data_IF_584638261864
#
_entry.id   IF_584638261864
#
_cell.length_a   1.000
_cell.length_b   1.000
_cell.length_c   1.000
_cell.angle_alpha   90.00
_cell.angle_beta   90.00
_cell.angle_gamma   90.00
#
_symmetry.space_group_name_H-M   'P 1'
#
loop_
_entity.id
_entity.type
_entity.pdbx_description
1 polymer ?
#
# COMPACT_ATOMS: atom_id res chain seq x y z
N UNK A 1 -61.85 -45.75 -59.31
CA UNK A 1 -60.44 -46.24 -58.88
C UNK A 1 -60.21 -46.72 -57.31
N UNK A 2 -59.37 -47.82 -57.36
CA UNK A 2 -59.09 -48.23 -56.49
C UNK A 2 -59.97 -48.31 -54.97
N UNK A 3 -60.55 -49.99 -54.42
CA UNK A 3 -61.11 -49.76 -53.04
C UNK A 3 -59.21 -50.03 -52.08
N UNK A 4 -60.41 -49.65 -50.79
CA UNK A 4 -59.36 -50.22 -49.73
C UNK A 4 -59.61 -49.43 -48.13
N UNK A 5 -60.63 -49.65 -47.26
CA UNK A 5 -60.82 -50.43 -46.46
C UNK A 5 -60.25 -50.03 -45.27
N UNK A 6 -61.25 -49.54 -44.17
CA UNK A 6 -61.10 -49.37 -42.98
C UNK A 6 -60.18 -49.88 -42.26
N UNK A 7 -59.02 -49.77 -41.70
CA UNK A 7 -58.65 -50.54 -39.85
C UNK A 7 -58.82 -49.50 -38.79
N UNK A 8 -60.00 -49.11 -38.15
CA UNK A 8 -60.86 -48.95 -36.91
C UNK A 8 -59.69 -49.55 -35.70
N UNK A 9 -58.67 -48.81 -35.47
CA UNK A 9 -57.60 -49.21 -34.40
C UNK A 9 -58.50 -48.53 -33.19
N UNK A 10 -59.68 -48.69 -32.69
CA UNK A 10 -60.09 -48.94 -31.22
C UNK A 10 -59.39 -48.95 -30.42
N UNK A 11 -59.57 -48.01 -29.57
CA UNK A 11 -58.61 -47.75 -27.95
C UNK A 11 -58.50 -49.34 -27.39
N UNK A 12 -57.71 -49.88 -27.24
CA UNK A 12 -57.13 -50.13 -25.79
C UNK A 12 -55.87 -49.74 -25.02
N UNK A 13 -56.67 -48.92 -23.89
CA UNK A 13 -55.97 -48.46 -22.69
C UNK A 13 -54.60 -48.62 -22.66
N UNK A 14 -53.16 -47.49 -22.56
CA UNK A 14 -52.45 -47.97 -22.74
C UNK A 14 -52.27 -48.76 -21.13
N UNK A 15 -52.21 -50.02 -20.96
CA UNK A 15 -51.99 -50.72 -20.42
C UNK A 15 -50.27 -50.53 -19.19
N UNK A 16 -50.28 -49.63 -18.13
CA UNK A 16 -48.83 -49.17 -17.64
C UNK A 16 -47.61 -50.41 -17.95
N UNK A 17 -46.95 -49.78 -18.80
CA UNK A 17 -45.72 -50.26 -19.38
C UNK A 17 -44.97 -50.10 -18.62
N UNK A 18 -44.92 -51.71 -18.01
CA UNK A 18 -43.61 -52.17 -16.99
C UNK A 18 -42.14 -51.93 -17.00
N UNK A 19 -41.96 -51.87 -18.16
CA UNK A 19 -40.63 -52.19 -19.11
C UNK A 19 -40.18 -53.39 -18.94
N UNK A 20 -39.15 -53.87 -20.14
CA UNK A 20 -38.92 -55.07 -19.67
C UNK A 20 -39.09 -56.22 -21.04
N UNK A 21 -38.38 -57.05 -20.79
CA UNK A 21 -38.50 -58.38 -22.31
C UNK A 21 -39.33 -58.64 -22.53
N UNK A 22 -40.67 -58.90 -21.69
CA UNK A 22 -42.05 -58.71 -22.31
C UNK A 22 -42.67 -58.34 -22.98
N UNK A 23 -42.29 -56.31 -22.96
CA UNK A 23 -42.91 -55.77 -23.49
C UNK A 23 -42.28 -55.37 -25.17
N UNK A 24 -40.52 -55.61 -25.14
CA UNK A 24 -39.62 -55.65 -26.39
C UNK A 24 -40.10 -57.17 -27.15
N UNK A 25 -41.12 -58.36 -26.17
CA UNK A 25 -41.59 -59.23 -27.35
C UNK A 25 -42.94 -58.80 -27.52
N UNK A 26 -43.46 -58.15 -27.02
CA UNK A 26 -45.26 -58.11 -27.71
C UNK A 26 -44.47 -57.07 -28.46
N UNK A 27 -43.96 -55.75 -28.41
CA UNK A 27 -43.38 -55.15 -29.71
C UNK A 27 -43.12 -55.89 -30.90
N UNK A 28 -41.94 -56.70 -31.18
CA UNK A 28 -41.97 -57.72 -31.91
C UNK A 28 -43.12 -58.39 -32.37
N UNK A 29 -43.98 -59.12 -31.59
CA UNK A 29 -45.11 -59.67 -32.07
C UNK A 29 -46.14 -59.09 -32.80
N UNK A 30 -46.42 -57.69 -32.55
CA UNK A 30 -47.00 -56.48 -32.85
C UNK A 30 -46.27 -56.31 -34.01
N UNK A 31 -45.13 -56.07 -34.09
CA UNK A 31 -44.26 -55.64 -35.63
C UNK A 31 -44.02 -56.86 -36.54
N UNK A 32 -44.59 -58.21 -36.38
CA UNK A 32 -44.72 -59.21 -37.30
C UNK A 32 -43.61 -60.32 -37.17
N UNK A 33 -42.58 -59.86 -36.26
CA UNK A 33 -41.88 -61.18 -35.35
C UNK A 33 -42.61 -62.17 -35.58
N UNK A 34 -41.62 -63.78 -35.31
CA UNK A 34 -42.13 -64.44 -35.40
C UNK A 34 -41.34 -65.03 -33.64
N UNK A 35 -42.33 -64.50 -32.46
CA UNK A 35 -42.05 -65.20 -31.09
C UNK A 35 -42.02 -66.65 -31.12
N UNK A 36 -41.22 -67.19 -30.25
CA UNK A 36 -40.88 -68.77 -30.15
C UNK A 36 -41.57 -69.04 -28.78
N UNK A 37 -42.42 -70.08 -28.92
CA UNK A 37 -43.31 -70.71 -27.66
C UNK A 37 -42.07 -70.40 -26.67
N UNK A 38 -43.10 -70.24 -25.11
CA UNK A 38 -42.29 -70.38 -24.01
C UNK A 38 -41.42 -71.96 -24.08
N UNK A 39 -40.03 -72.10 -23.38
CA UNK A 39 -39.88 -73.44 -23.43
C UNK A 39 -40.48 -74.38 -22.33
N UNK A 40 -40.71 -75.64 -23.16
CA UNK A 40 -40.75 -76.79 -21.73
C UNK A 40 -39.96 -76.87 -20.74
N UNK A 41 -40.72 -77.35 -19.64
CA UNK A 41 -40.32 -77.14 -18.03
C UNK A 41 -38.77 -78.14 -18.51
N UNK A 42 -38.70 -79.01 -18.72
CA UNK A 42 -37.34 -79.91 -19.04
C UNK A 42 -36.52 -79.51 -19.98
N UNK A 43 -36.84 -78.57 -20.64
CA UNK A 43 -35.60 -77.48 -21.58
C UNK A 43 -35.13 -76.58 -20.62
N UNK A 44 -35.97 -75.66 -19.45
CA UNK A 44 -35.46 -74.81 -18.17
C UNK A 44 -34.32 -75.65 -17.46
N UNK A 45 -34.89 -77.37 -17.39
CA UNK A 45 -34.00 -77.80 -16.21
C UNK A 45 -32.09 -77.96 -16.60
N UNK A 46 -32.38 -78.08 -18.08
CA UNK A 46 -31.34 -78.62 -18.84
C UNK A 46 -30.21 -77.44 -18.54
N UNK A 47 -31.11 -76.27 -19.34
CA UNK A 47 -30.30 -75.26 -19.65
C UNK A 47 -29.93 -74.42 -18.31
N UNK A 48 -30.62 -74.49 -17.30
CA UNK A 48 -30.57 -74.15 -15.61
C UNK A 48 -29.21 -74.61 -15.01
N UNK A 49 -28.48 -75.86 -15.34
CA UNK A 49 -27.81 -76.61 -14.80
C UNK A 49 -26.48 -76.23 -15.80
N UNK A 50 -26.43 -76.03 -17.11
CA UNK A 50 -24.81 -75.62 -17.76
C UNK A 50 -24.62 -74.10 -18.18
N UNK A 51 -25.74 -73.52 -17.57
CA UNK A 51 -25.40 -71.88 -17.36
C UNK A 51 -25.41 -71.29 -16.11
N UNK A 52 -25.36 -72.15 -14.98
CA UNK A 52 -25.19 -70.94 -13.86
C UNK A 52 -24.01 -70.28 -13.47
N UNK A 53 -23.02 -70.60 -13.78
CA UNK A 53 -21.48 -69.90 -13.24
C UNK A 53 -21.98 -68.50 -14.62
N UNK A 54 -22.34 -68.33 -15.56
CA UNK A 54 -22.68 -67.31 -16.42
C UNK A 54 -23.61 -66.58 -16.39
N UNK A 55 -24.80 -66.93 -15.57
CA UNK A 55 -26.16 -66.45 -15.02
C UNK A 55 -25.70 -66.06 -13.84
N UNK A 56 -24.76 -66.07 -12.94
CA UNK A 56 -24.32 -65.71 -11.69
C UNK A 56 -23.39 -64.13 -12.09
N UNK A 57 -22.75 -64.71 -12.51
CA UNK A 57 -21.72 -63.49 -13.22
C UNK A 57 -22.80 -62.16 -13.54
N UNK A 58 -22.89 -62.16 -14.53
CA UNK A 58 -24.09 -61.54 -15.17
C UNK A 58 -24.89 -60.93 -14.39
N UNK A 59 -25.67 -61.57 -13.33
CA UNK A 59 -26.30 -61.51 -11.75
C UNK A 59 -25.29 -60.38 -11.07
N UNK A 60 -24.29 -60.73 -11.14
CA UNK A 60 -22.85 -59.45 -10.16
C UNK A 60 -22.75 -58.45 -11.12
N UNK A 61 -22.63 -58.40 -12.89
CA UNK A 61 -22.12 -56.85 -13.53
C UNK A 61 -23.61 -56.27 -13.41
N UNK A 62 -24.61 -56.64 -13.75
CA UNK A 62 -26.25 -55.57 -13.68
C UNK A 62 -25.96 -55.03 -12.29
N UNK A 63 -25.64 -55.90 -11.10
CA UNK A 63 -25.63 -55.05 -9.74
C UNK A 63 -24.81 -54.56 -9.54
N UNK A 64 -23.30 -54.54 -10.35
CA UNK A 64 -22.70 -53.83 -10.20
C UNK A 64 -22.97 -52.34 -10.87
N UNK A 65 -23.58 -52.10 -12.51
CA UNK A 65 -23.58 -51.63 -12.72
C UNK A 65 -24.84 -50.58 -12.85
N UNK A 66 -25.88 -51.41 -11.67
CA UNK A 66 -27.22 -50.67 -10.76
C UNK A 66 -26.29 -49.34 -10.04
N UNK A 67 -24.79 -50.33 -9.17
CA UNK A 67 -24.35 -49.08 -8.42
C UNK A 67 -23.90 -48.35 -8.56
N UNK A 68 -23.43 -48.72 -10.53
CA UNK A 68 -22.61 -47.20 -10.69
C UNK A 68 -23.11 -46.36 -10.46
N UNK A 69 -24.61 -46.67 -11.67
CA UNK A 69 -25.68 -45.98 -11.67
C UNK A 69 -25.92 -45.09 -10.83
N UNK A 70 -26.55 -45.67 -9.73
CA UNK A 70 -26.53 -44.92 -8.69
C UNK A 70 -25.93 -43.64 -8.37
N UNK A 71 -24.56 -43.75 -8.27
CA UNK A 71 -22.95 -43.20 -7.91
C UNK A 71 -23.20 -42.14 -8.79
N UNK A 72 -23.37 -42.32 -10.04
CA UNK A 72 -23.53 -41.27 -11.35
C UNK A 72 -24.83 -40.77 -11.14
N UNK A 73 -26.19 -40.93 -10.42
CA UNK A 73 -26.80 -39.74 -10.08
C UNK A 73 -26.80 -39.15 -8.76
N UNK A 74 -26.16 -39.89 -7.58
CA UNK A 74 -25.33 -39.49 -6.77
C UNK A 74 -24.86 -37.74 -6.91
N UNK A 75 -23.82 -38.41 -7.53
CA UNK A 75 -22.53 -37.41 -8.10
C UNK A 75 -23.21 -35.96 -9.26
N UNK A 76 -24.55 -36.55 -9.27
CA UNK A 76 -24.77 -35.29 -10.33
C UNK A 76 -25.31 -34.29 -9.70
N UNK A 77 -26.30 -35.08 -8.29
CA UNK A 77 -26.76 -33.98 -7.86
C UNK A 77 -25.79 -33.26 -7.01
N UNK A 78 -25.31 -33.49 -6.45
CA UNK A 78 -23.35 -32.81 -5.66
C UNK A 78 -23.16 -31.81 -6.70
N UNK A 79 -22.68 -32.30 -7.65
CA UNK A 79 -22.02 -31.93 -9.06
C UNK A 79 -23.50 -30.19 -9.12
N UNK A 80 -24.71 -30.87 -8.89
CA UNK A 80 -25.75 -29.74 -9.78
C UNK A 80 -26.00 -29.01 -7.99
N UNK A 81 -26.13 -29.20 -6.94
CA UNK A 81 -26.05 -28.39 -5.76
C UNK A 81 -24.58 -27.36 -6.04
N UNK A 82 -23.23 -27.85 -5.79
CA UNK A 82 -22.06 -26.86 -5.73
C UNK A 82 -22.16 -25.77 -6.82
N UNK A 83 -22.81 -26.33 -8.35
CA UNK A 83 -23.16 -25.10 -9.31
C UNK A 83 -24.17 -24.18 -8.86
N UNK A 84 -25.18 -24.62 -7.70
CA UNK A 84 -26.51 -23.76 -7.60
C UNK A 84 -25.73 -23.10 -6.09
N UNK A 85 -24.87 -23.32 -5.69
CA UNK A 85 -24.17 -22.62 -4.22
C UNK A 85 -23.18 -21.96 -4.76
N UNK A 86 -23.03 -21.27 -6.00
CA UNK A 86 -21.69 -20.76 -6.33
C UNK A 86 -22.49 -20.13 -7.47
N UNK A 87 -23.62 -19.86 -7.79
CA UNK A 87 -24.36 -19.12 -8.21
C UNK A 87 -25.37 -18.27 -7.37
N UNK A 88 -25.31 -18.92 -6.52
CA UNK A 88 -26.17 -17.88 -4.91
C UNK A 88 -24.94 -17.19 -4.05
N UNK A 89 -24.11 -17.90 -4.02
CA UNK A 89 -22.92 -17.67 -2.77
C UNK A 89 -22.77 -15.89 -2.48
N UNK A 90 -22.82 -15.33 -3.47
CA UNK A 90 -22.54 -14.05 -3.84
C UNK A 90 -23.78 -13.00 -3.39
N UNK A 91 -24.82 -13.85 -3.15
CA UNK A 91 -26.17 -13.32 -2.49
C UNK A 91 -26.19 -13.74 -1.23
N UNK A 92 -26.36 -15.48 -1.03
CA UNK A 92 -26.16 -15.62 0.34
C UNK A 92 -25.35 -15.47 1.24
N UNK A 93 -23.81 -15.59 1.03
CA UNK A 93 -22.44 -15.83 1.87
C UNK A 93 -22.37 -14.21 2.88
N UNK A 94 -22.44 -14.68 3.97
CA UNK A 94 -22.56 -13.42 4.97
C UNK A 94 -21.57 -12.39 4.59
N UNK A 95 -20.55 -13.06 4.55
CA UNK A 95 -19.00 -12.43 3.98
C UNK A 95 -19.49 -11.40 2.62
N UNK A 96 -20.03 -11.68 1.89
CA UNK A 96 -20.04 -10.84 0.28
C UNK A 96 -21.26 -9.88 0.82
N UNK A 97 -22.42 -9.82 1.33
CA UNK A 97 -23.37 -8.92 2.26
C UNK A 97 -22.87 -8.06 2.37
N UNK A 98 -21.75 -8.51 3.63
CA UNK A 98 -21.29 -7.86 4.87
C UNK A 98 -19.82 -6.82 3.70
N UNK A 99 -19.40 -6.90 3.01
CA UNK A 99 -18.81 -6.61 1.62
C UNK A 99 -19.30 -5.57 1.11
N UNK A 100 -20.37 -5.85 0.63
CA UNK A 100 -21.51 -4.88 0.48
C UNK A 100 -22.21 -3.52 0.69
N UNK A 101 -22.00 -3.84 2.58
CA UNK A 101 -22.56 -3.34 3.41
C UNK A 101 -21.53 -2.26 3.86
N UNK A 102 -20.22 -2.59 3.95
CA UNK A 102 -19.09 -1.85 3.87
C UNK A 102 -18.70 -0.92 2.87
N UNK A 103 -19.47 -1.46 1.58
CA UNK A 103 -19.28 -0.08 0.49
C UNK A 103 -19.89 0.29 0.34
N UNK A 104 -21.26 0.10 0.65
CA UNK A 104 -22.28 1.28 0.76
C UNK A 104 -22.38 2.42 1.42
N UNK A 105 -21.75 1.78 2.99
CA UNK A 105 -21.32 2.65 4.16
C UNK A 105 -20.59 3.45 3.93
N UNK A 106 -19.65 3.32 3.28
CA UNK A 106 -18.02 4.84 2.52
C UNK A 106 -19.07 5.14 1.31
N UNK A 107 -19.74 4.75 0.89
CA UNK A 107 -19.94 5.63 -0.55
C UNK A 107 -21.24 6.71 -0.13
N UNK A 108 -22.01 6.29 0.94
CA UNK A 108 -23.18 6.82 1.76
C UNK A 108 -21.97 7.99 2.31
N UNK A 109 -21.15 7.95 2.99
CA UNK A 109 -20.24 8.59 4.28
C UNK A 109 -19.49 10.25 3.39
N UNK A 110 -18.95 9.14 2.03
CA UNK A 110 -18.28 10.33 1.41
C UNK A 110 -19.46 11.46 0.69
N UNK A 111 -20.77 10.67 -0.21
CA UNK A 111 -22.11 11.92 -0.56
C UNK A 111 -22.30 13.10 0.61
N UNK A 112 -22.68 12.47 2.26
CA UNK A 112 -22.84 13.01 3.28
C UNK A 112 -21.87 13.99 3.45
N UNK A 113 -20.32 13.84 3.10
CA UNK A 113 -19.38 14.71 3.19
C UNK A 113 -19.29 15.79 1.85
N UNK A 114 -19.80 15.29 0.89
CA UNK A 114 -19.88 16.11 -0.16
C UNK A 114 -21.18 17.40 -0.58
N UNK A 115 -22.47 16.30 0.47
CA UNK A 115 -23.62 17.43 0.59
C UNK A 115 -23.67 18.48 1.75
N UNK A 116 -22.98 17.87 2.93
CA UNK A 116 -22.65 18.81 4.25
C UNK A 116 -21.51 20.21 3.47
N UNK A 117 -20.60 19.65 2.59
CA UNK A 117 -19.06 20.39 2.16
C UNK A 117 -19.62 21.31 0.68
N UNK A 118 -21.19 21.28 0.66
CA UNK A 118 -21.46 21.82 -0.84
C UNK A 118 -21.60 23.54 -1.10
N UNK A 119 -21.89 24.22 0.20
CA UNK A 119 -21.89 25.55 0.48
C UNK A 119 -20.50 26.37 0.20
N UNK A 120 -19.18 25.21 1.13
CA UNK A 120 -17.83 25.52 0.48
C UNK A 120 -17.67 25.54 -0.46
N UNK A 121 -17.81 24.11 -1.04
CA UNK A 121 -17.57 23.90 -2.57
C UNK A 121 -17.88 24.73 -3.52
N UNK A 122 -19.30 25.36 -3.16
CA UNK A 122 -20.17 26.25 -4.12
C UNK A 122 -19.29 27.64 -3.89
N UNK A 123 -19.13 28.49 -2.64
CA UNK A 123 -18.56 29.05 -2.54
C UNK A 123 -16.98 29.07 -2.76
N UNK A 124 -16.03 28.51 -2.97
CA UNK A 124 -14.75 27.94 -3.46
C UNK A 124 -15.18 28.26 -5.11
N UNK A 125 -16.48 28.18 -6.08
CA UNK A 125 -16.57 27.94 -6.74
C UNK A 125 -17.05 28.90 -7.87
N UNK A 126 -17.90 29.77 -7.05
CA UNK A 126 -18.72 31.15 -6.95
C UNK A 126 -17.43 32.45 -6.80
N UNK A 127 -16.64 32.37 -5.59
CA UNK A 127 -15.59 33.47 -5.16
C UNK A 127 -14.43 32.88 -5.97
N UNK A 128 -13.88 32.86 -7.37
CA UNK A 128 -12.69 32.88 -7.82
C UNK A 128 -12.24 34.16 -8.06
N UNK A 129 -12.78 34.91 -8.19
CA UNK A 129 -12.70 36.18 -8.78
C UNK A 129 -12.79 37.28 -7.48
N UNK A 130 -12.59 36.94 -6.48
CA UNK A 130 -12.71 37.67 -5.05
C UNK A 130 -11.21 38.42 -4.43
N UNK A 131 -10.38 37.91 -5.14
CA UNK A 131 -8.49 38.37 -4.87
C UNK A 131 -8.64 39.24 -6.09
N UNK A 132 -7.25 39.81 -5.89
CA UNK A 132 -6.81 40.55 -6.91
C UNK A 132 -5.96 39.66 -7.40
N UNK A 133 -6.58 39.17 -8.77
CA UNK A 133 -5.78 38.43 -9.44
C UNK A 133 -5.32 38.45 -10.83
N UNK A 134 -4.49 38.47 -11.59
CA UNK A 134 -3.96 38.58 -12.50
C UNK A 134 -4.27 37.84 -13.26
N UNK A 135 -5.19 37.77 -14.49
CA UNK A 135 -5.93 37.08 -15.86
C UNK A 135 -4.38 36.99 -16.71
N UNK A 136 -4.52 35.26 -16.37
CA UNK A 136 -3.41 34.16 -17.28
C UNK A 136 -4.06 33.65 -18.45
N UNK A 137 -4.23 34.03 -19.33
CA UNK A 137 -4.62 32.90 -20.20
C UNK A 137 -4.09 31.28 -20.05
N UNK A 138 -4.48 30.10 -20.91
CA UNK A 138 -4.34 28.84 -20.19
C UNK A 138 -3.23 28.58 -20.64
N UNK A 139 -2.57 28.46 -22.19
CA UNK A 139 -1.47 28.95 -22.83
C UNK A 139 -0.60 29.32 -21.57
N UNK A 140 -0.04 30.32 -21.37
CA UNK A 140 0.64 31.28 -20.18
C UNK A 140 1.01 30.48 -19.16
N UNK A 141 -0.26 29.91 -18.02
CA UNK A 141 0.02 29.38 -17.06
C UNK A 141 0.97 28.68 -16.44
N UNK A 142 1.24 27.58 -17.08
CA UNK A 142 2.36 26.97 -16.94
C UNK A 142 3.83 27.91 -16.56
N UNK A 143 4.18 29.35 -17.51
CA UNK A 143 5.10 30.10 -17.81
C UNK A 143 5.29 30.64 -16.39
N UNK A 144 4.02 31.35 -16.43
CA UNK A 144 3.82 31.94 -15.30
C UNK A 144 3.64 31.56 -13.91
N UNK A 145 3.22 30.61 -13.53
CA UNK A 145 3.58 29.76 -12.16
C UNK A 145 4.94 29.51 -11.90
N UNK A 146 5.69 29.24 -12.97
CA UNK A 146 7.24 29.18 -13.06
C UNK A 146 7.78 30.20 -12.55
N UNK A 147 7.43 31.36 -13.13
CA UNK A 147 8.24 32.87 -13.12
C UNK A 147 7.41 33.01 -11.29
N UNK A 148 6.56 32.78 -10.96
CA UNK A 148 6.60 33.16 -9.63
C UNK A 148 6.94 32.53 -8.55
N UNK A 149 7.46 30.78 -8.78
CA UNK A 149 8.16 29.89 -7.98
C UNK A 149 9.67 30.66 -8.13
N UNK A 150 10.33 31.28 -9.61
CA UNK A 150 11.45 31.50 -9.63
C UNK A 150 11.58 32.82 -8.75
N UNK A 151 10.75 34.13 -8.65
CA UNK A 151 10.17 35.18 -8.11
C UNK A 151 10.70 34.94 -6.20
N UNK A 152 9.82 34.12 -6.09
CA UNK A 152 9.80 33.50 -4.39
C UNK A 152 10.87 32.90 -4.12
N UNK A 153 11.82 32.06 -4.81
CA UNK A 153 13.16 31.86 -4.74
C UNK A 153 13.78 32.73 -4.27
N UNK A 154 13.96 33.57 -5.11
CA UNK A 154 14.95 34.92 -5.34
C UNK A 154 14.26 36.07 -4.41
N UNK A 155 13.38 35.66 -3.76
CA UNK A 155 12.79 37.08 -2.57
C UNK A 155 13.54 37.30 -1.70
N UNK A 156 14.67 36.38 -1.52
CA UNK A 156 15.48 36.71 -0.16
C UNK A 156 16.18 37.85 -0.64
N UNK A 157 16.94 37.27 -2.05
CA UNK A 157 18.13 37.93 -2.53
C UNK A 157 18.04 39.41 -2.97
N UNK A 158 16.93 39.40 -3.54
CA UNK A 158 15.95 40.43 -3.66
C UNK A 158 15.45 41.77 -2.87
N UNK A 159 15.47 41.08 -1.50
CA UNK A 159 14.92 42.11 -0.62
C UNK A 159 16.54 42.58 -0.05
N UNK A 160 17.39 41.77 -0.60
CA UNK A 160 19.07 42.17 0.07
C UNK A 160 19.42 43.13 -0.61
N UNK A 161 19.07 42.88 -1.87
CA UNK A 161 20.00 43.90 -3.27
C UNK A 161 19.28 44.96 -3.17
N UNK A 162 17.74 45.47 -2.18
CA UNK A 162 17.20 46.56 -2.74
C UNK A 162 17.52 46.89 -0.94
N UNK A 163 18.10 46.40 -0.39
CA UNK A 163 18.44 46.95 1.24
C UNK A 163 19.85 47.41 1.04
N UNK A 164 20.59 46.39 -0.20
CA UNK A 164 22.30 47.16 -0.22
C UNK A 164 21.96 48.48 -1.02
N UNK A 165 21.19 48.79 -1.74
CA UNK A 165 20.93 49.71 -2.66
C UNK A 165 20.16 50.79 -2.16
N UNK A 166 19.82 50.58 -1.23
CA UNK A 166 19.09 51.54 -0.05
C UNK A 166 20.45 51.95 0.99
N UNK A 167 21.08 51.06 1.30
CA UNK A 167 22.44 51.44 1.81
C UNK A 167 23.51 52.41 1.28
N UNK A 168 23.74 52.15 -0.41
CA UNK A 168 24.19 52.71 -1.30
C UNK A 168 23.79 54.17 -1.28
N UNK A 169 22.40 53.99 -1.57
CA UNK A 169 22.09 55.50 -1.36
C UNK A 169 22.29 56.87 -0.30
N UNK A 170 22.57 56.09 0.88
CA UNK A 170 22.90 56.95 1.82
C UNK A 170 24.35 57.26 2.04
N UNK A 171 24.68 57.01 1.30
CA UNK A 171 26.46 57.36 0.91
C UNK A 171 26.52 59.00 0.01
N UNK A 172 27.37 60.01 0.23
CA UNK A 172 27.59 61.18 -0.32
C UNK A 172 28.47 60.96 -1.52
N UNK A 173 29.25 60.08 -1.07
CA UNK A 173 30.85 59.87 -2.05
C UNK A 173 30.12 58.56 -3.07
N UNK A 174 30.71 59.43 -4.33
CA UNK A 174 30.43 58.71 -5.61
C UNK A 174 30.66 57.36 -5.35
N UNK A 175 30.58 55.83 -6.04
CA UNK A 175 30.88 54.63 -6.02
C UNK A 175 32.13 54.56 -6.27
N UNK A 176 32.74 54.97 -7.37
CA UNK A 176 34.19 54.88 -7.53
C UNK A 176 35.52 55.48 -6.71
N UNK A 177 34.83 55.74 -5.51
CA UNK A 177 35.97 55.78 -3.94
C UNK A 177 35.55 54.91 -3.09
N UNK A 178 34.20 54.47 -3.46
CA UNK A 178 34.40 53.02 -2.17
C UNK A 178 35.09 52.22 -2.05
N UNK A 179 35.68 51.98 -3.11
CA UNK A 179 36.70 50.49 -2.73
C UNK A 179 37.87 51.37 -1.66
N UNK A 180 38.12 52.20 -2.01
CA UNK A 180 39.18 52.93 -1.23
C UNK A 180 38.87 53.26 0.12
N UNK A 181 37.70 53.63 0.42
CA UNK A 181 36.75 53.69 1.54
C UNK A 181 36.98 52.39 2.62
N UNK A 182 36.55 51.57 1.74
CA UNK A 182 36.16 49.86 2.52
C UNK A 182 37.47 49.23 2.34
N UNK A 183 38.88 49.31 1.73
CA UNK A 183 40.17 48.92 1.75
C UNK A 183 40.46 48.91 3.18
N UNK A 184 40.35 49.65 4.40
CA UNK A 184 40.82 49.43 5.81
C UNK A 184 40.31 48.08 6.55
N UNK A 185 38.74 47.72 5.87
CA UNK A 185 38.23 46.85 6.77
C UNK A 185 38.40 44.98 6.60
N UNK A 186 38.86 44.57 5.09
CA UNK A 186 39.42 43.64 5.34
C UNK A 186 40.90 43.59 6.27
N UNK A 187 41.67 45.14 6.22
CA UNK A 187 42.75 44.78 6.68
C UNK A 187 42.96 44.92 8.36
N UNK A 188 41.93 45.99 8.82
CA UNK A 188 41.59 45.32 10.17
C UNK A 188 40.70 43.98 10.30
N UNK A 189 39.90 43.33 9.58
CA UNK A 189 39.41 41.78 9.97
C UNK A 189 40.67 40.89 9.87
N UNK A 190 41.61 41.17 9.17
CA UNK A 190 42.70 40.29 8.70
C UNK A 190 44.00 40.45 10.37
N UNK A 191 43.41 41.92 10.62
CA UNK A 191 44.14 41.77 11.96
C UNK A 191 44.17 41.60 13.15
N UNK A 192 42.89 41.33 13.68
CA UNK A 192 41.97 40.93 14.50
C UNK A 192 42.23 39.08 14.65
N UNK A 193 42.02 38.27 13.27
CA UNK A 193 42.09 37.15 13.30
C UNK A 193 43.97 36.60 13.58
N UNK A 194 44.74 37.66 13.27
CA UNK A 194 45.89 37.24 13.60
C UNK A 194 46.24 37.31 15.30
N UNK A 195 45.59 38.38 15.77
CA UNK A 195 45.49 38.42 17.11
C UNK A 195 44.79 37.26 17.91
N UNK A 196 43.40 37.16 17.19
CA UNK A 196 43.27 35.83 17.96
C UNK A 196 43.69 34.56 17.94
N UNK A 197 44.51 34.11 16.88
CA UNK A 197 45.48 33.28 16.38
C UNK A 197 47.08 32.93 17.13
N UNK A 198 47.51 34.55 17.40
CA UNK A 198 48.36 34.85 18.50
C UNK A 198 48.37 34.31 20.04
N UNK A 199 46.79 34.65 20.27
CA UNK A 199 46.29 34.87 21.27
C UNK A 199 45.54 33.16 22.09
N UNK A 200 45.35 32.59 20.93
CA UNK A 200 45.21 31.30 21.48
C UNK A 200 46.47 30.07 21.09
N UNK A 201 47.38 30.62 20.55
CA UNK A 201 49.08 30.20 20.21
C UNK A 201 49.46 30.33 21.80
N UNK A 202 49.58 31.47 22.12
CA UNK A 202 49.53 31.51 23.86
C UNK A 202 49.16 31.23 24.72
N UNK A 203 47.77 30.75 24.31
CA UNK A 203 47.19 30.01 25.71
C UNK A 203 47.44 28.29 25.33
N UNK A 204 47.77 28.25 24.24
CA UNK A 204 48.43 26.75 24.46
C UNK A 204 49.81 26.57 24.89
N UNK A 205 50.61 27.35 24.71
CA UNK A 205 51.96 27.51 25.19
C UNK A 205 51.87 27.41 26.87
N UNK A 206 50.82 28.31 27.22
CA UNK A 206 50.35 28.57 28.75
C UNK A 206 49.95 27.17 29.16
N UNK A 207 49.21 26.46 28.46
CA UNK A 207 48.80 25.06 29.09
C UNK A 207 50.32 23.52 29.08
N UNK A 208 50.74 23.94 27.61
CA UNK A 208 52.11 22.95 28.17
C UNK A 208 52.97 23.21 28.56
N UNK A 209 53.65 24.78 29.45
CA UNK A 209 54.22 25.01 30.45
C UNK A 209 53.47 24.19 31.57
N UNK A 210 52.66 23.97 31.80
CA UNK A 210 51.04 23.61 32.88
C UNK A 210 51.63 22.69 32.92
N UNK A 211 51.38 21.51 31.72
CA UNK A 211 51.42 20.35 32.25
C UNK A 211 52.48 19.86 32.57
N UNK A 212 54.04 20.46 31.59
CA UNK A 212 55.70 20.00 32.26
C UNK A 212 55.77 20.68 33.57
N UNK A 213 55.14 21.69 33.78
CA UNK A 213 55.13 21.90 35.22
C UNK A 213 54.38 20.77 36.93
N UNK A 214 53.04 20.11 36.04
CA UNK A 214 53.23 18.81 36.86
C UNK A 214 53.28 18.05 37.00
N UNK A 215 53.81 17.79 35.55
CA UNK A 215 54.80 16.34 35.26
C UNK A 215 55.87 16.33 36.28
N UNK A 216 56.23 17.69 36.05
CA UNK A 216 57.79 17.40 37.11
C UNK A 216 57.54 16.94 38.69
N UNK A 217 56.36 17.31 39.20
CA UNK A 217 56.58 16.99 40.48
C UNK A 217 56.04 15.13 41.28
N UNK A 218 56.14 14.49 40.15
CA UNK A 218 56.05 13.07 40.71
C UNK A 218 56.93 12.29 39.81
N UNK A 219 58.29 12.95 39.55
CA UNK A 219 60.02 12.12 39.33
C UNK A 219 61.08 12.72 39.95
N UNK A 220 61.03 12.00 41.06
CA UNK A 220 62.42 11.93 41.87
C UNK A 220 62.79 13.13 43.42
N UNK A 221 62.52 12.30 44.04
CA UNK A 221 63.07 12.27 45.68
C UNK A 221 64.16 11.15 45.22
N UNK A 222 65.20 11.57 45.93
CA UNK A 222 65.86 11.72 47.51
C UNK A 222 67.20 12.44 48.00
N UNK A 223 66.85 12.05 49.49
CA UNK A 223 68.19 12.28 50.41
C UNK A 223 68.79 13.97 50.62
N UNK A 224 68.69 14.35 51.74
CA UNK A 224 68.91 15.55 52.98
C UNK A 224 69.82 15.27 53.09
N UNK A 225 71.18 16.27 53.48
CA UNK A 225 70.75 17.33 54.45
C UNK A 225 71.56 18.38 54.24
N UNK A 226 70.78 19.39 55.08
CA UNK A 226 71.28 20.62 55.64
C UNK A 226 71.02 22.32 55.33
N UNK A 227 70.59 22.59 56.71
CA UNK A 227 70.67 23.58 57.04
C UNK A 227 69.23 25.02 56.58
N UNK A 228 68.93 25.11 57.69
CA UNK A 228 68.32 26.18 58.11
C UNK A 228 67.49 27.14 56.80
N UNK A 229 65.99 27.23 57.69
CA UNK A 229 64.73 28.24 57.62
C UNK A 229 65.08 29.80 57.55
N UNK A 230 64.50 30.40 56.35
CA UNK A 230 63.39 31.25 56.75
C UNK A 230 62.23 31.35 55.71
N UNK A 231 61.25 31.26 55.56
CA UNK A 231 59.55 31.46 55.49
C UNK A 231 60.00 32.79 54.56
N UNK A 232 59.45 33.17 53.05
CA UNK A 232 59.11 33.77 52.51
C UNK A 232 57.80 33.57 51.17
N UNK A 233 56.63 33.63 51.76
CA UNK A 233 55.15 33.58 51.28
C UNK A 233 54.86 34.65 50.53
N UNK A 234 54.55 34.49 49.13
CA UNK A 234 53.27 35.98 48.65
C UNK A 234 53.49 35.40 47.34
N UNK A 235 52.26 35.08 47.04
CA UNK A 235 51.25 34.34 46.12
C UNK A 235 50.52 35.66 45.94
N UNK A 236 50.19 36.32 45.24
CA UNK A 236 49.56 37.24 44.56
C UNK A 236 50.01 37.19 42.97
N UNK A 237 48.87 36.54 42.06
CA UNK A 237 48.16 36.61 40.79
C UNK A 237 46.85 36.42 40.32
N UNK A 238 46.45 37.84 41.04
CA UNK A 238 44.66 37.86 41.19
C UNK A 238 44.38 38.04 39.71
N UNK A 239 43.72 36.79 39.18
CA UNK A 239 43.30 36.53 38.01
C UNK A 239 42.00 37.85 37.84
N UNK A 240 41.67 38.38 36.59
CA UNK A 240 40.78 39.26 37.19
C UNK A 240 39.05 38.43 36.41
N UNK A 241 38.28 38.48 37.18
CA UNK A 241 37.18 37.59 37.11
C UNK A 241 36.61 38.07 35.80
N UNK A 242 35.62 37.34 34.80
CA UNK A 242 34.83 37.52 33.89
C UNK A 242 33.45 38.11 34.34
N UNK A 243 33.47 39.71 34.38
CA UNK A 243 31.87 39.97 34.30
C UNK A 243 31.10 39.69 33.33
N UNK A 244 29.86 38.86 33.26
CA UNK A 244 29.26 38.56 32.75
C UNK A 244 28.13 39.37 32.91
N UNK A 245 28.04 40.05 32.05
CA UNK A 245 26.44 41.15 32.26
C UNK A 245 25.87 41.24 30.50
N UNK A 246 24.59 40.66 30.62
CA UNK A 246 23.67 40.26 29.61
C UNK A 246 22.73 41.64 30.22
N UNK A 247 21.78 42.18 29.16
CA UNK A 247 20.60 42.76 29.59
C UNK A 247 20.72 43.64 30.35
N UNK A 248 20.23 44.66 29.49
CA UNK A 248 18.75 45.43 29.69
C UNK A 248 18.62 46.96 28.79
N UNK A 249 17.65 46.98 28.03
CA UNK A 249 17.03 47.92 26.93
C UNK A 249 16.84 49.30 27.69
N UNK A 250 16.92 50.57 27.36
CA UNK A 250 16.19 51.40 26.28
C UNK A 250 16.16 51.99 24.98
#
# INVERSE_FOLDING_TARGET
MSMGSESTWVGKKPIRRIGGLSDALSIASDLGYAVAPPPSQEELQSLASSNGERGDDLVKVLRELSSVQRKIADLQVELQGRKDDKNVAHLIHVTEMQKKIETLSRITQILKDVIQNKDRIIARLQQPYSLDCIPVEAEYQKQFSELLMRAASDYGALTASVSDFQWSQNFKEPPSVWGEMLRPIPVALASCTRFFEAMSAMRESFATLQDLRVGNSAASLPTTPGGDELSQRDSDCVTPTGSSFDDLAV
#
